data_IF_601429633817
#
_entry.id   IF_601429633817
#
_cell.length_a   1.000
_cell.length_b   1.000
_cell.length_c   1.000
_cell.angle_alpha   90.00
_cell.angle_beta   90.00
_cell.angle_gamma   90.00
#
_symmetry.space_group_name_H-M   'P 1'
#
loop_
_entity.id
_entity.type
_entity.pdbx_description
1 polymer ?
#
# COMPACT_ATOMS: atom_id res chain seq x y z
N UNK A 1 -11.64 37.93 -35.06
CA UNK A 1 -10.72 36.76 -35.21
C UNK A 1 -11.12 35.45 -34.42
N UNK A 2 -11.25 34.24 -35.42
CA UNK A 2 -12.67 33.58 -34.78
C UNK A 2 -11.80 32.34 -33.28
N UNK A 3 -12.45 32.45 -32.17
CA UNK A 3 -12.33 31.75 -31.24
C UNK A 3 -11.96 30.20 -31.97
N UNK A 4 -11.13 29.67 -31.98
CA UNK A 4 -11.00 28.37 -32.63
C UNK A 4 -11.81 26.70 -31.88
N UNK A 5 -12.75 26.46 -32.05
CA UNK A 5 -13.53 25.78 -31.26
C UNK A 5 -12.64 24.67 -31.15
N UNK A 6 -11.97 23.87 -29.63
CA UNK A 6 -11.50 23.35 -29.21
C UNK A 6 -12.31 22.39 -29.33
N UNK A 7 -12.53 21.22 -30.48
CA UNK A 7 -13.27 20.34 -31.02
C UNK A 7 -12.98 19.25 -29.16
N UNK A 8 -13.60 19.14 -28.81
CA UNK A 8 -13.81 18.34 -27.33
C UNK A 8 -13.43 16.64 -28.11
N UNK A 9 -12.28 16.18 -28.08
CA UNK A 9 -12.01 14.93 -28.24
C UNK A 9 -13.20 14.18 -27.65
N UNK A 10 -13.69 13.67 -28.23
CA UNK A 10 -14.39 12.12 -27.68
C UNK A 10 -13.83 11.25 -27.28
N UNK A 11 -13.69 10.76 -26.10
CA UNK A 11 -13.45 9.70 -25.39
C UNK A 11 -13.75 8.78 -25.65
N UNK A 12 -13.64 8.00 -26.50
CA UNK A 12 -14.37 6.70 -26.79
C UNK A 12 -13.18 5.55 -26.04
N UNK A 13 -14.03 4.74 -24.91
CA UNK A 13 -13.62 3.47 -24.55
C UNK A 13 -13.20 2.62 -25.55
N UNK A 14 -12.16 1.77 -25.58
CA UNK A 14 -11.83 0.57 -26.27
C UNK A 14 -12.91 0.02 -25.88
N UNK A 15 -13.51 -0.92 -26.42
CA UNK A 15 -14.73 -2.39 -26.28
C UNK A 15 -13.53 -3.55 -25.75
N UNK A 16 -13.82 -4.18 -24.57
CA UNK A 16 -12.93 -5.35 -23.99
C UNK A 16 -12.18 -4.94 -23.27
N UNK A 17 -11.25 -6.28 -22.61
CA UNK A 17 -10.03 -6.20 -21.91
C UNK A 17 -8.87 -5.69 -22.44
N UNK A 18 -8.68 -4.79 -22.05
CA UNK A 18 -7.30 -4.14 -22.85
C UNK A 18 -5.94 -4.48 -21.81
N UNK A 19 -4.94 -4.05 -22.57
CA UNK A 19 -3.41 -4.46 -21.83
C UNK A 19 -3.24 -3.49 -20.41
N UNK A 20 -4.53 -2.25 -19.80
CA UNK A 20 -4.76 -2.06 -18.83
C UNK A 20 -5.14 -2.30 -17.64
N UNK A 21 -5.90 -3.31 -18.37
CA UNK A 21 -6.21 -4.36 -17.18
C UNK A 21 -5.61 -5.86 -16.88
N UNK A 22 -4.46 -6.09 -17.78
CA UNK A 22 -3.46 -6.56 -18.34
C UNK A 22 -2.21 -6.37 -16.99
N UNK A 23 -1.88 -5.29 -17.18
CA UNK A 23 -1.54 -4.10 -16.12
C UNK A 23 -1.67 -4.51 -14.57
N UNK A 24 -3.05 -4.04 -14.42
CA UNK A 24 -3.55 -3.97 -13.32
C UNK A 24 -3.66 -5.56 -12.52
N UNK A 25 -3.86 -6.65 -13.11
CA UNK A 25 -3.87 -7.93 -12.86
C UNK A 25 -2.40 -8.38 -12.56
N UNK A 26 -0.98 -7.52 -13.45
CA UNK A 26 0.24 -8.04 -12.89
C UNK A 26 0.62 -7.17 -11.50
N UNK A 27 0.10 -5.80 -11.36
CA UNK A 27 0.00 -5.13 -10.15
C UNK A 27 -0.32 -6.00 -8.97
N UNK A 28 -1.94 -6.47 -9.01
CA UNK A 28 -2.53 -7.38 -8.00
C UNK A 28 -1.35 -8.30 -7.30
N UNK A 29 -1.48 -9.11 -8.70
CA UNK A 29 -0.87 -10.23 -7.94
C UNK A 29 1.09 -9.84 -7.26
N UNK A 30 1.55 -8.65 -7.98
CA UNK A 30 2.79 -7.95 -7.00
C UNK A 30 2.53 -7.71 -6.31
N UNK A 31 1.32 -7.17 -5.56
CA UNK A 31 0.86 -6.57 -4.56
C UNK A 31 0.79 -8.25 -3.29
N UNK A 32 -0.08 -8.85 -4.04
CA UNK A 32 -0.44 -10.32 -3.40
C UNK A 32 0.88 -10.75 -2.74
N UNK A 33 1.54 -11.63 -3.68
CA UNK A 33 3.36 -12.24 -3.33
C UNK A 33 4.25 -10.98 -2.57
N UNK A 34 3.87 -9.53 -2.73
CA UNK A 34 4.56 -8.49 -1.65
C UNK A 34 3.88 -8.86 -0.46
N UNK A 35 3.18 -8.77 -0.23
CA UNK A 35 2.08 -9.01 1.55
C UNK A 35 1.94 -10.49 1.91
N UNK A 36 2.16 -11.52 1.26
CA UNK A 36 2.44 -12.92 1.62
C UNK A 36 3.98 -13.08 2.38
N UNK A 37 5.40 -12.49 1.52
CA UNK A 37 6.28 -12.72 2.13
C UNK A 37 6.65 -11.32 3.15
N UNK A 38 5.68 -10.52 3.28
CA UNK A 38 5.50 -9.49 4.42
C UNK A 38 5.03 -10.22 5.91
N UNK A 39 3.92 -10.87 5.58
CA UNK A 39 3.42 -12.05 6.96
C UNK A 39 4.17 -13.34 7.26
N UNK A 40 4.80 -13.48 5.92
CA UNK A 40 4.86 -15.23 6.39
C UNK A 40 5.82 -15.36 7.69
N UNK A 41 6.37 -14.64 8.11
CA UNK A 41 8.13 -14.69 9.30
C UNK A 41 6.46 -14.80 10.54
N UNK A 42 5.49 -13.89 10.48
CA UNK A 42 4.64 -14.56 11.82
C UNK A 42 3.99 -15.20 12.34
N UNK A 43 3.91 -16.15 11.24
CA UNK A 43 2.93 -17.50 11.12
C UNK A 43 4.10 -18.70 11.26
N UNK A 44 5.94 -18.87 10.71
CA UNK A 44 6.22 -19.09 10.35
C UNK A 44 7.33 -18.95 11.94
N UNK A 45 7.72 -18.09 12.77
CA UNK A 45 8.14 -17.95 14.16
C UNK A 45 7.64 -18.85 14.85
N UNK A 46 6.21 -19.58 15.06
CA UNK A 46 5.83 -19.95 16.05
C UNK A 46 6.17 -21.37 15.58
N UNK A 47 6.03 -21.95 14.39
CA UNK A 47 6.44 -23.32 14.40
C UNK A 47 8.25 -23.22 14.25
N UNK A 48 8.48 -22.53 13.97
CA UNK A 48 10.38 -22.56 14.35
C UNK A 48 11.13 -22.61 15.62
N UNK A 49 10.07 -22.04 16.46
CA UNK A 49 10.26 -22.31 18.06
C UNK A 49 9.60 -23.39 18.78
N UNK A 50 8.67 -24.20 18.13
CA UNK A 50 8.26 -24.98 18.94
C UNK A 50 8.98 -26.30 18.73
N UNK A 51 8.92 -26.75 20.02
CA UNK A 51 10.40 -27.64 20.46
C UNK A 51 9.03 -29.14 19.95
N UNK A 52 8.43 -29.33 19.43
CA UNK A 52 7.87 -30.53 18.98
C UNK A 52 8.54 -30.67 17.60
N UNK A 53 9.56 -30.09 16.85
CA UNK A 53 9.51 -29.83 15.40
C UNK A 53 10.81 -30.48 15.39
N UNK A 54 11.32 -30.96 14.50
CA UNK A 54 12.60 -31.99 13.99
C UNK A 54 13.49 -30.47 14.10
N UNK A 55 13.72 -29.38 13.36
CA UNK A 55 14.39 -28.51 13.29
C UNK A 55 13.57 -26.88 13.71
N UNK A 56 13.70 -27.32 15.26
CA UNK A 56 13.52 -25.68 15.79
C UNK A 56 14.86 -24.77 16.76
N UNK A 57 14.38 -23.81 16.87
CA UNK A 57 15.33 -22.90 17.49
C UNK A 57 14.84 -22.59 18.89
N UNK A 58 15.73 -22.54 19.79
CA UNK A 58 15.46 -22.06 21.39
C UNK A 58 15.60 -20.85 21.44
N UNK A 59 14.89 -19.84 20.73
CA UNK A 59 14.80 -18.39 20.80
C UNK A 59 13.79 -17.84 21.53
N UNK A 60 14.07 -17.23 22.33
CA UNK A 60 13.18 -16.42 23.74
C UNK A 60 12.36 -15.86 22.98
N UNK A 61 11.36 -15.22 24.04
CA UNK A 61 10.00 -14.52 22.70
C UNK A 61 10.73 -12.96 22.55
N UNK A 62 12.02 -12.28 23.41
CA UNK A 62 12.54 -11.25 22.94
C UNK A 62 13.41 -11.14 21.62
N UNK A 63 13.81 -12.95 21.57
CA UNK A 63 14.43 -12.47 20.12
C UNK A 63 13.81 -12.53 18.92
N UNK A 64 12.40 -13.09 19.19
CA UNK A 64 11.25 -13.28 18.61
C UNK A 64 10.63 -12.36 18.01
N UNK A 65 10.23 -10.85 18.98
CA UNK A 65 10.12 -10.05 18.80
C UNK A 65 10.56 -8.70 17.72
N UNK A 66 12.33 -9.24 17.91
CA UNK A 66 13.16 -8.44 17.49
C UNK A 66 13.20 -8.90 16.06
N UNK A 67 13.66 -10.21 16.17
CA UNK A 67 12.69 -10.90 14.40
C UNK A 67 11.94 -10.23 13.73
N UNK A 68 10.16 -10.03 14.21
CA UNK A 68 9.53 -9.54 13.87
C UNK A 68 9.43 -7.84 13.57
N UNK A 69 9.84 -6.98 14.63
CA UNK A 69 10.26 -5.88 14.44
C UNK A 69 11.34 -5.62 13.38
N UNK A 70 12.25 -6.51 13.34
CA UNK A 70 13.44 -5.94 12.46
C UNK A 70 13.52 -5.34 10.75
N UNK A 71 12.19 -6.23 9.91
CA UNK A 71 11.51 -5.74 9.31
C UNK A 71 10.87 -4.02 8.62
N UNK A 72 10.35 -3.51 9.71
CA UNK A 72 10.35 -2.12 9.83
C UNK A 72 11.05 -1.12 10.12
N UNK A 73 11.96 -1.58 10.65
CA UNK A 73 13.15 -1.22 10.68
C UNK A 73 14.09 -0.70 9.12
N UNK A 74 14.06 -1.63 8.82
CA UNK A 74 14.65 -1.62 6.89
C UNK A 74 13.42 -1.14 5.77
N UNK A 75 11.81 -0.93 6.08
CA UNK A 75 11.02 -0.42 5.69
C UNK A 75 10.69 1.08 5.83
N UNK A 76 10.71 1.72 6.84
CA UNK A 76 11.14 2.73 7.31
C UNK A 76 11.47 3.90 6.72
N UNK A 77 13.36 3.41 6.57
CA UNK A 77 14.19 4.09 6.27
C UNK A 77 14.21 4.89 4.59
N UNK A 78 13.50 3.71 3.88
CA UNK A 78 13.95 3.82 2.41
C UNK A 78 12.31 4.63 1.99
N UNK A 79 11.38 4.77 3.00
CA UNK A 79 10.03 5.00 2.24
C UNK A 79 9.91 6.84 1.57
N UNK A 80 10.77 7.55 1.97
CA UNK A 80 11.07 8.85 1.61
C UNK A 80 11.57 8.68 0.23
N UNK A 81 12.90 8.29 0.48
CA UNK A 81 13.80 8.27 -1.01
C UNK A 81 12.98 6.77 -2.08
N UNK A 82 12.26 6.74 -1.48
CA UNK A 82 11.22 5.18 -2.41
C UNK A 82 10.53 5.97 -3.52
N UNK A 83 9.75 7.38 -3.18
CA UNK A 83 8.64 8.07 -3.88
C UNK A 83 9.89 8.66 -4.96
N UNK A 84 11.05 9.40 -4.65
CA UNK A 84 11.96 10.01 -5.12
C UNK A 84 12.70 9.06 -6.64
N UNK A 85 13.04 7.99 -5.99
CA UNK A 85 13.35 6.72 -6.92
C UNK A 85 12.61 6.19 -7.84
N UNK A 86 10.87 6.00 -7.92
CA UNK A 86 10.11 5.35 -8.24
C UNK A 86 9.54 6.58 -9.33
N UNK A 87 9.87 8.07 -9.54
CA UNK A 87 9.80 9.02 -10.27
C UNK A 87 11.01 9.07 -11.04
N UNK A 88 12.39 8.80 -10.65
CA UNK A 88 13.35 8.76 -11.43
C UNK A 88 13.68 8.13 -12.66
N UNK A 89 13.50 6.43 -11.64
CA UNK A 89 14.40 5.81 -12.76
C UNK A 89 12.49 4.71 -13.07
N UNK A 90 11.31 5.11 -12.98
CA UNK A 90 10.50 4.42 -12.75
C UNK A 90 9.78 3.45 -11.88
N UNK A 91 8.35 3.28 -11.78
CA UNK A 91 7.19 2.46 -10.94
C UNK A 91 7.85 1.35 -11.23
N UNK A 92 8.13 0.65 -12.57
CA UNK A 92 8.08 -0.73 -12.97
C UNK A 92 9.57 -1.34 -12.23
N UNK A 93 10.78 -0.74 -12.74
CA UNK A 93 11.91 -1.03 -12.06
C UNK A 93 11.76 -1.75 -10.94
N UNK A 94 11.88 -0.38 -9.76
CA UNK A 94 11.41 -0.62 -8.11
C UNK A 94 11.05 -1.82 -7.77
N UNK A 95 9.44 -2.00 -8.30
CA UNK A 95 8.38 -2.53 -7.92
C UNK A 95 9.15 -4.01 -8.39
N UNK A 96 10.21 -4.34 -9.21
CA UNK A 96 9.90 -5.89 -9.94
C UNK A 96 11.60 -5.94 -8.80
N UNK A 97 12.68 -4.85 -8.56
CA UNK A 97 13.67 -4.85 -7.44
C UNK A 97 13.01 -5.57 -6.52
N UNK A 98 11.89 -4.78 -5.72
CA UNK A 98 11.48 -5.17 -4.64
C UNK A 98 10.73 -6.73 -4.50
N UNK A 99 9.98 -7.00 -5.22
CA UNK A 99 9.51 -8.33 -5.49
C UNK A 99 10.41 -9.79 -5.41
N UNK A 100 11.40 -9.57 -6.31
CA UNK A 100 12.68 -10.04 -6.58
C UNK A 100 13.25 -10.54 -5.71
N UNK A 101 14.08 -9.34 -4.82
CA UNK A 101 14.53 -9.67 -3.65
C UNK A 101 14.35 -10.02 -2.69
N UNK A 102 12.75 -9.45 -2.32
CA UNK A 102 11.84 -10.38 -1.16
C UNK A 102 11.83 -11.67 -1.42
N UNK A 103 11.38 -12.16 -2.90
CA UNK A 103 11.96 -13.93 -3.31
C UNK A 103 12.50 -14.67 -2.89
N UNK A 104 14.24 -13.85 -3.58
CA UNK A 104 15.41 -14.28 -3.48
C UNK A 104 15.55 -14.33 -1.36
N UNK A 105 15.17 -13.17 -1.25
CA UNK A 105 15.83 -13.46 0.01
C UNK A 105 14.77 -14.63 1.13
N UNK A 106 13.64 -14.59 0.70
CA UNK A 106 12.89 -16.24 1.38
C UNK A 106 13.26 -17.21 0.54
N UNK A 107 13.51 -17.67 -0.24
CA UNK A 107 14.67 -18.33 -0.27
C UNK A 107 15.37 -18.93 0.36
N UNK A 108 16.16 -18.13 0.48
CA UNK A 108 17.60 -17.91 1.64
C UNK A 108 17.07 -18.29 2.97
N UNK A 109 16.04 -17.36 3.41
CA UNK A 109 15.96 -17.53 5.04
C UNK A 109 15.96 -18.90 5.54
N UNK A 110 15.46 -19.85 5.09
CA UNK A 110 15.54 -20.92 5.89
C UNK A 110 17.19 -21.61 6.24
N UNK A 111 17.95 -21.03 4.99
CA UNK A 111 19.22 -21.73 5.13
C UNK A 111 20.01 -20.29 6.24
N UNK A 112 19.39 -19.63 5.83
CA UNK A 112 19.98 -18.16 6.56
C UNK A 112 20.17 -18.96 8.29
N UNK A 113 18.58 -19.18 8.80
CA UNK A 113 18.29 -19.09 9.86
C UNK A 113 19.31 -20.66 10.62
N UNK A 114 19.59 -21.76 9.91
CA UNK A 114 20.45 -22.80 10.04
C UNK A 114 22.01 -22.13 10.28
N UNK A 115 21.97 -21.34 9.57
CA UNK A 115 24.01 -21.32 9.68
C UNK A 115 24.16 -20.12 10.47
N UNK A 116 23.41 -18.96 10.39
CA UNK A 116 23.39 -17.49 10.86
C UNK A 116 22.35 -17.37 12.00
N UNK A 117 21.81 -18.09 12.83
CA UNK A 117 20.42 -18.21 13.64
C UNK A 117 20.04 -16.60 13.24
N UNK A 118 19.13 -16.53 14.56
CA UNK A 118 18.49 -15.10 14.75
C UNK A 118 18.96 -13.93 13.66
N UNK A 119 20.14 -13.78 14.17
CA UNK A 119 21.47 -12.72 13.45
C UNK A 119 20.70 -12.16 12.10
N UNK A 120 21.23 -13.56 11.49
CA UNK A 120 20.71 -13.53 9.76
C UNK A 120 19.74 -13.53 9.09
N UNK A 121 18.64 -14.06 10.27
CA UNK A 121 17.34 -13.99 10.13
C UNK A 121 16.75 -12.39 10.09
N UNK A 122 17.13 -11.80 11.34
CA UNK A 122 16.74 -9.95 11.57
C UNK A 122 17.95 -9.56 10.03
N UNK A 123 18.67 -9.69 9.68
CA UNK A 123 19.34 -9.47 8.85
C UNK A 123 18.76 -8.84 7.32
N UNK A 124 18.10 -10.60 7.15
CA UNK A 124 17.05 -10.97 5.71
C UNK A 124 15.75 -10.14 6.14
N UNK A 125 15.40 -9.63 6.86
CA UNK A 125 14.23 -9.04 7.66
C UNK A 125 14.24 -7.39 6.95
N UNK A 126 15.78 -7.13 7.72
CA UNK A 126 15.40 -5.63 7.44
C UNK A 126 15.88 -5.29 5.58
N UNK A 127 16.83 -5.95 5.33
CA UNK A 127 17.03 -6.10 3.51
C UNK A 127 15.23 -6.29 3.25
N UNK A 128 14.73 -7.11 3.60
CA UNK A 128 13.31 -7.07 3.04
C UNK A 128 12.59 -6.13 3.01
N UNK A 129 12.34 -5.53 4.36
CA UNK A 129 11.84 -4.07 4.69
C UNK A 129 12.76 -2.77 3.85
N UNK A 130 13.71 -2.77 3.65
CA UNK A 130 14.10 -2.03 2.80
C UNK A 130 13.86 -1.80 1.37
N UNK A 131 13.67 -3.13 0.62
CA UNK A 131 13.23 -3.20 -0.70
C UNK A 131 11.48 -3.37 -0.68
N UNK A 132 11.05 -3.81 0.57
CA UNK A 132 9.21 -3.66 0.45
C UNK A 132 8.81 -1.91 0.40
N UNK A 133 9.71 -0.99 0.63
CA UNK A 133 9.87 0.67 0.92
C UNK A 133 9.08 1.06 -0.02
N UNK A 134 9.57 0.64 -1.51
CA UNK A 134 9.54 0.90 -2.96
C UNK A 134 7.92 -0.18 -3.28
N UNK A 135 7.08 -0.41 -2.59
CA UNK A 135 6.34 -1.02 -3.37
C UNK A 135 5.20 -0.29 -3.49
N UNK A 136 4.27 0.34 -2.44
CA UNK A 136 3.84 1.90 -2.12
C UNK A 136 3.74 2.79 -3.23
N UNK A 137 4.63 3.57 -3.34
CA UNK A 137 5.66 4.84 -4.08
C UNK A 137 5.22 4.42 -5.65
N UNK A 138 5.60 3.12 -6.20
CA UNK A 138 6.03 2.47 -7.57
C UNK A 138 4.61 2.21 -7.66
N UNK A 139 3.77 1.59 -6.87
CA UNK A 139 1.89 1.13 -6.99
C UNK A 139 1.68 2.52 -7.58
N UNK A 140 1.80 3.83 -6.80
CA UNK A 140 0.80 4.60 -6.96
C UNK A 140 1.55 5.39 -7.99
N UNK A 141 3.07 5.76 -8.74
CA UNK A 141 3.96 5.66 -9.97
C UNK A 141 2.79 5.18 -10.96
N UNK A 142 2.34 3.94 -11.03
CA UNK A 142 2.35 3.14 -11.83
C UNK A 142 0.80 3.26 -12.34
N UNK A 143 0.01 3.23 -11.14
CA UNK A 143 -1.28 3.30 -11.09
C UNK A 143 -1.86 5.09 -11.82
N UNK A 144 -1.03 6.20 -11.35
CA UNK A 144 -0.87 7.34 -11.99
C UNK A 144 -0.62 7.47 -13.57
N UNK A 145 -0.15 6.26 -14.34
CA UNK A 145 0.27 6.60 -15.63
C UNK A 145 -0.81 5.22 -16.66
N UNK A 146 -1.28 4.29 -15.52
CA UNK A 146 -2.03 3.52 -16.74
C UNK A 146 -3.81 3.72 -16.37
N UNK A 147 -4.26 4.07 -15.42
CA UNK A 147 -5.33 3.92 -15.01
C UNK A 147 -6.42 5.30 -15.44
N UNK A 148 -7.37 5.01 -16.41
CA UNK A 148 -8.17 6.09 -16.83
C UNK A 148 -9.27 6.19 -15.50
N UNK A 149 -9.33 8.03 -15.67
CA UNK A 149 -10.20 8.76 -14.73
C UNK A 149 -11.40 7.92 -14.71
N UNK A 150 -12.19 7.17 -15.70
CA UNK A 150 -12.65 6.73 -15.50
C UNK A 150 -13.40 5.00 -14.61
N UNK A 151 -12.21 4.54 -14.87
CA UNK A 151 -11.77 3.28 -14.05
C UNK A 151 -11.48 3.18 -13.16
N UNK A 152 -10.59 4.66 -12.40
CA UNK A 152 -9.66 4.53 -11.61
C UNK A 152 -10.20 3.88 -10.21
N UNK A 153 -11.04 4.28 -9.64
CA UNK A 153 -11.52 3.80 -8.59
C UNK A 153 -11.45 2.14 -8.60
N UNK A 154 -12.10 1.58 -9.15
CA UNK A 154 -12.28 0.30 -9.21
C UNK A 154 -10.60 -0.59 -9.83
N UNK A 155 -9.91 -0.07 -10.70
CA UNK A 155 -8.61 -0.66 -11.13
C UNK A 155 -7.68 -0.40 -10.03
N UNK A 156 -7.66 0.34 -9.50
CA UNK A 156 -6.78 0.97 -8.77
C UNK A 156 -7.26 0.11 -6.77
N UNK A 157 -8.15 0.39 -6.71
CA UNK A 157 -9.35 -1.19 -5.69
C UNK A 157 -8.67 -2.21 -5.93
N UNK A 158 -8.59 -2.79 -6.85
CA UNK A 158 -8.34 -4.27 -7.23
C UNK A 158 -7.07 -4.15 -6.81
N UNK A 159 -5.73 -3.44 -7.61
CA UNK A 159 -4.42 -3.82 -7.27
C UNK A 159 -4.11 -3.66 -5.49
N UNK A 160 -4.94 -2.57 -4.78
CA UNK A 160 -4.79 -2.55 -3.61
C UNK A 160 -5.49 -3.74 -2.47
N UNK A 161 -6.33 -4.41 -3.42
CA UNK A 161 -7.09 -5.42 -2.72
C UNK A 161 -6.00 -6.83 -2.94
N UNK A 162 -5.09 -6.92 -3.79
CA UNK A 162 -4.21 -7.63 -3.97
C UNK A 162 -3.35 -8.51 -2.86
N UNK A 163 -2.95 -6.93 -2.09
CA UNK A 163 -2.52 -7.08 -0.71
C UNK A 163 -3.24 -7.87 0.42
N UNK A 164 -4.79 -7.23 0.47
CA UNK A 164 -5.68 -8.02 1.73
C UNK A 164 -5.79 -9.60 1.34
N UNK A 165 -5.74 -9.72 0.14
CA UNK A 165 -5.77 -11.34 0.14
C UNK A 165 -5.03 -11.92 0.24
N UNK A 166 -3.40 -11.31 0.18
CA UNK A 166 -2.02 -11.89 0.26
C UNK A 166 -2.12 -12.08 1.53
N UNK A 167 -2.70 -11.08 2.87
CA UNK A 167 -2.63 -11.49 4.11
C UNK A 167 -3.40 -12.63 4.22
N UNK A 168 -4.95 -12.68 4.16
CA UNK A 168 -5.27 -13.76 4.05
C UNK A 168 -5.22 -14.94 3.72
N UNK A 169 -4.52 -15.33 2.37
CA UNK A 169 -4.63 -16.66 1.67
C UNK A 169 -2.96 -16.82 2.89
N UNK A 170 -2.13 -15.70 2.89
CA UNK A 170 -1.13 -16.48 3.88
C UNK A 170 -1.26 -17.14 5.01
N UNK A 171 -2.15 -16.53 6.14
CA UNK A 171 -2.30 -16.83 7.07
C UNK A 171 -3.02 -17.97 6.92
N UNK A 172 -4.48 -18.74 6.00
CA UNK A 172 -4.71 -19.81 5.99
C UNK A 172 -3.70 -20.93 5.33
N UNK A 173 -2.83 -20.57 4.80
CA UNK A 173 -1.79 -21.53 3.76
C UNK A 173 -0.51 -21.86 4.91
N UNK A 174 -0.36 -21.30 5.64
CA UNK A 174 1.17 -20.64 6.44
C UNK A 174 0.59 -22.17 7.35
N UNK A 175 -0.25 -22.20 8.26
CA UNK A 175 -0.58 -23.18 9.05
C UNK A 175 -0.94 -24.86 8.42
N UNK A 176 -1.16 -24.82 7.21
CA UNK A 176 -1.01 -26.19 6.03
C UNK A 176 0.04 -26.31 5.64
N UNK A 177 0.78 -25.75 5.17
CA UNK A 177 2.19 -25.45 5.08
C UNK A 177 3.18 -26.13 5.99
N UNK A 178 3.01 -25.42 7.41
CA UNK A 178 4.08 -26.03 8.58
C UNK A 178 3.82 -26.91 8.81
N UNK A 179 2.53 -27.81 9.02
CA UNK A 179 1.71 -28.76 9.40
C UNK A 179 2.30 -30.26 8.42
N UNK A 180 2.03 -29.58 7.58
CA UNK A 180 2.67 -31.05 6.16
C UNK A 180 3.79 -31.03 5.65
N UNK A 181 4.70 -29.78 5.76
CA UNK A 181 6.01 -29.60 5.01
C UNK A 181 7.43 -28.95 5.92
N UNK A 182 6.40 -29.00 7.08
CA UNK A 182 7.78 -27.86 7.78
C UNK A 182 7.81 -26.30 7.98
N UNK A 183 8.50 -25.68 8.60
CA UNK A 183 8.03 -24.27 8.67
C UNK A 183 9.08 -23.44 7.35
N UNK A 184 10.13 -24.41 7.01
CA UNK A 184 10.82 -23.92 5.81
C UNK A 184 9.82 -23.89 4.95
N UNK A 185 8.74 -24.31 4.26
CA UNK A 185 7.93 -24.83 2.76
C UNK A 185 7.09 -23.47 2.95
N UNK A 186 6.85 -22.84 4.03
CA UNK A 186 6.13 -21.12 4.02
C UNK A 186 6.99 -20.37 3.26
N UNK A 187 8.45 -20.11 3.44
CA UNK A 187 9.57 -19.22 2.34
C UNK A 187 9.39 -20.00 1.14
N UNK A 188 9.78 -21.04 1.09
CA UNK A 188 10.19 -21.92 0.08
C UNK A 188 9.20 -21.42 -1.52
N UNK A 189 7.67 -21.68 -0.62
CA UNK A 189 6.55 -21.20 -1.44
C UNK A 189 6.70 -20.43 -1.85
N UNK A 190 6.70 -19.08 -1.13
CA UNK A 190 6.07 -17.73 -1.28
C UNK A 190 7.30 -16.70 -2.35
N UNK A 191 9.28 -17.74 -1.72
CA UNK A 191 9.66 -17.44 -2.52
C UNK A 191 9.23 -17.37 -4.03
N UNK A 192 9.31 -18.96 -4.44
CA UNK A 192 9.16 -19.35 -5.57
C UNK A 192 7.88 -18.79 -6.43
N UNK A 193 7.03 -18.37 -5.84
CA UNK A 193 6.01 -17.83 -6.29
C UNK A 193 5.91 -16.48 -6.84
N UNK A 194 6.78 -15.86 -5.66
CA UNK A 194 7.71 -14.71 -6.11
C UNK A 194 8.14 -14.36 -7.07
N UNK A 195 9.42 -15.30 -7.63
CA UNK A 195 10.44 -15.35 -8.21
C UNK A 195 9.42 -15.41 -9.52
N UNK A 196 8.32 -16.65 -9.92
CA UNK A 196 8.36 -16.53 -10.83
C UNK A 196 6.96 -15.52 -11.41
N UNK A 197 6.50 -14.63 -10.61
CA UNK A 197 5.68 -13.77 -10.78
C UNK A 197 6.56 -12.35 -11.29
N UNK A 198 7.67 -11.99 -10.74
CA UNK A 198 9.32 -11.16 -11.10
C UNK A 198 9.31 -11.68 -12.27
N UNK A 199 9.15 -12.84 -12.78
CA UNK A 199 9.89 -13.04 -14.19
C UNK A 199 8.60 -12.44 -15.32
N UNK A 200 7.52 -13.18 -14.73
CA UNK A 200 6.46 -12.74 -15.62
C UNK A 200 6.50 -10.94 -15.95
N UNK A 201 6.90 -10.65 -14.96
CA UNK A 201 6.04 -8.57 -14.47
C UNK A 201 7.61 -8.16 -15.43
N UNK A 202 8.42 -8.81 -15.60
CA UNK A 202 10.24 -8.28 -16.11
C UNK A 202 9.50 -8.28 -17.90
N UNK A 203 8.81 -9.15 -18.39
CA UNK A 203 8.37 -9.58 -19.31
C UNK A 203 7.36 -8.49 -19.66
N UNK A 204 5.95 -8.89 -19.40
CA UNK A 204 5.06 -8.23 -19.82
C UNK A 204 4.75 -6.78 -18.92
N UNK A 205 5.64 -5.98 -18.02
CA UNK A 205 4.69 -5.27 -17.16
C UNK A 205 5.59 -4.00 -17.86
N UNK A 206 5.11 -2.78 -17.63
CA UNK A 206 5.43 -1.81 -18.46
C UNK A 206 5.20 -0.24 -17.14
N UNK A 207 6.17 0.48 -17.82
CA UNK A 207 5.84 1.40 -16.66
C UNK A 207 5.24 2.66 -16.78
N UNK A 208 4.63 2.37 -18.53
CA UNK A 208 3.74 3.60 -18.49
C UNK A 208 3.13 2.95 -20.13
N UNK A 209 1.78 3.53 -20.66
CA UNK A 209 1.40 2.99 -21.83
C UNK A 209 2.33 3.11 -23.38
N UNK A 210 2.89 4.11 -23.01
CA UNK A 210 3.72 4.19 -24.29
C UNK A 210 5.20 3.83 -24.50
N UNK A 211 5.41 2.82 -23.31
CA UNK A 211 6.43 2.08 -23.46
C UNK A 211 5.93 0.28 -23.45
N UNK A 212 4.96 0.55 -23.89
CA UNK A 212 4.29 -1.07 -23.46
C UNK A 212 4.39 -1.39 -25.04
N UNK A 213 5.10 -3.21 -25.08
CA UNK A 213 5.01 -3.71 -26.57
C UNK A 213 3.80 -4.10 -26.80
N UNK A 214 2.87 -4.18 -26.17
CA UNK A 214 1.45 -5.47 -26.24
C UNK A 214 0.32 -4.12 -26.57
N UNK A 215 0.38 -2.61 -26.32
CA UNK A 215 -0.55 -1.71 -26.15
C UNK A 215 -1.26 -1.60 -27.76
N UNK A 216 -2.60 -0.97 -28.05
CA UNK A 216 -2.91 -0.64 -29.03
C UNK A 216 -2.76 0.63 -28.90
N UNK A 217 -3.11 1.90 -30.56
CA UNK A 217 -2.54 3.05 -30.28
C UNK A 217 -4.24 4.19 -29.54
N UNK A 218 -5.22 3.04 -29.90
CA UNK A 218 -6.12 3.49 -29.75
C UNK A 218 -6.17 3.11 -27.75
N UNK A 219 -5.68 2.34 -27.30
CA UNK A 219 -5.92 2.34 -25.70
C UNK A 219 -4.38 3.57 -25.32
N UNK A 220 -3.52 3.53 -25.71
CA UNK A 220 -2.60 4.78 -25.66
C UNK A 220 -3.34 6.26 -25.66
N UNK A 221 -4.29 6.11 -26.20
CA UNK A 221 -5.04 7.67 -26.67
C UNK A 221 -5.99 7.88 -25.69
N UNK A 222 -6.71 6.89 -25.48
CA UNK A 222 -8.17 6.52 -24.64
C UNK A 222 -7.21 6.90 -22.99
N UNK A 223 -5.99 6.61 -22.82
CA UNK A 223 -5.63 6.36 -21.64
C UNK A 223 -5.01 7.66 -21.15
N UNK A 224 -4.22 8.25 -22.23
CA UNK A 224 -4.01 9.90 -22.28
C UNK A 224 -4.83 10.77 -21.96
N UNK A 225 -5.47 11.20 -22.96
CA UNK A 225 -7.26 11.68 -22.90
C UNK A 225 -7.51 11.65 -21.76
N UNK A 226 -7.79 10.42 -21.47
CA UNK A 226 -8.27 10.54 -20.00
C UNK A 226 -7.88 11.50 -18.92
N UNK A 227 -6.37 10.65 -18.94
CA UNK A 227 -5.65 11.44 -17.83
C UNK A 227 -5.06 13.34 -18.00
N UNK A 228 -5.57 13.75 -18.99
CA UNK A 228 -5.02 14.95 -19.79
C UNK A 228 -3.99 14.94 -20.12
N UNK A 229 -2.82 14.28 -20.61
CA UNK A 229 -1.64 13.85 -20.83
C UNK A 229 -1.57 13.98 -21.96
N UNK A 230 -1.95 14.36 -22.93
CA UNK A 230 -1.91 14.58 -24.16
C UNK A 230 -0.42 15.39 -24.81
N UNK A 231 0.66 14.77 -25.20
CA UNK A 231 1.74 15.59 -25.67
C UNK A 231 2.98 15.11 -24.52
N UNK A 232 4.11 15.92 -24.75
CA UNK A 232 5.02 15.01 -24.10
C UNK A 232 5.44 15.94 -22.55
N UNK A 233 5.68 15.01 -21.47
CA UNK A 233 5.46 14.98 -20.24
C UNK A 233 6.81 15.48 -19.89
N UNK A 234 7.48 16.92 -19.79
CA UNK A 234 8.03 17.89 -19.06
C UNK A 234 8.43 16.95 -17.38
N UNK A 235 9.36 16.46 -16.97
CA UNK A 235 10.13 16.45 -15.71
C UNK A 235 10.10 17.51 -14.90
N UNK A 236 9.20 17.82 -13.73
CA UNK A 236 9.51 19.14 -13.23
C UNK A 236 10.45 18.45 -11.83
N UNK A 237 11.29 19.72 -11.02
CA UNK A 237 11.96 19.36 -9.99
C UNK A 237 10.65 19.12 -8.87
N UNK A 238 10.37 18.13 -7.75
CA UNK A 238 9.83 18.29 -7.04
C UNK A 238 9.42 19.76 -6.03
N UNK A 239 8.83 20.49 -5.98
CA UNK A 239 8.56 21.74 -5.14
C UNK A 239 8.22 21.51 -3.48
N UNK A 240 9.19 20.90 -2.89
CA UNK A 240 8.71 20.39 -1.51
C UNK A 240 8.46 21.27 -0.79
N UNK A 241 8.61 22.46 -0.90
CA UNK A 241 8.17 23.83 0.24
C UNK A 241 6.68 23.82 -0.21
N UNK A 242 6.30 23.81 -1.96
CA UNK A 242 4.64 24.13 -2.45
C UNK A 242 3.79 22.78 -1.59
N UNK A 243 4.56 21.52 -2.01
CA UNK A 243 4.05 20.44 -1.50
C UNK A 243 3.80 20.61 0.68
N UNK A 244 5.02 21.05 0.98
CA UNK A 244 5.02 20.79 2.86
C UNK A 244 3.71 21.99 3.19
N UNK A 245 3.99 23.19 2.42
CA UNK A 245 2.63 24.09 2.92
C UNK A 245 1.35 24.04 2.48
N UNK A 246 1.12 22.63 1.83
CA UNK A 246 -0.59 22.24 0.73
C UNK A 246 -1.31 21.94 1.88
N UNK A 247 -2.41 22.65 2.70
CA UNK A 247 -3.26 21.99 3.52
C UNK A 247 -4.02 20.99 2.90
N UNK A 248 -4.31 20.51 1.97
CA UNK A 248 -4.93 19.14 0.99
C UNK A 248 -4.13 18.28 1.57
N UNK A 249 -2.82 18.56 1.04
CA UNK A 249 -1.88 17.40 1.31
C UNK A 249 -1.79 17.02 2.86
N UNK A 250 -1.83 17.80 3.94
CA UNK A 250 -1.59 17.54 4.96
C UNK A 250 -3.40 16.64 5.68
N UNK A 251 -4.05 17.16 4.66
CA UNK A 251 -5.75 16.59 5.30
C UNK A 251 -5.22 15.15 4.68
N UNK A 252 -4.36 14.46 3.93
CA UNK A 252 -4.28 13.21 3.23
C UNK A 252 -3.15 12.72 3.94
N UNK A 253 -2.37 13.60 4.88
CA UNK A 253 -1.23 12.72 5.64
C UNK A 253 -2.14 12.27 7.09
N UNK A 254 -2.91 13.50 7.44
CA UNK A 254 -3.85 13.11 8.76
C UNK A 254 -4.88 11.67 8.50
N UNK A 255 -5.28 11.48 7.64
CA UNK A 255 -5.90 10.31 7.12
C UNK A 255 -5.48 8.86 6.86
N UNK A 256 -4.10 9.64 6.42
CA UNK A 256 -3.43 8.31 6.58
C UNK A 256 -2.83 8.00 7.94
N UNK A 257 -2.21 8.38 8.49
CA UNK A 257 -1.74 8.71 10.10
C UNK A 257 -3.21 7.50 10.98
N UNK A 258 -4.10 8.26 10.88
CA UNK A 258 -5.63 7.75 11.45
C UNK A 258 -6.16 6.34 10.90
N UNK A 259 -5.98 5.84 9.41
CA UNK A 259 -5.85 4.58 9.20
C UNK A 259 -4.98 3.32 9.60
N UNK A 260 -4.05 4.15 9.74
CA UNK A 260 -2.80 3.63 10.25
C UNK A 260 -2.46 2.66 11.73
N UNK A 261 -3.38 4.04 12.69
CA UNK A 261 -3.39 3.90 13.94
C UNK A 261 -4.73 2.93 13.77
N UNK A 262 -5.71 3.00 13.77
CA UNK A 262 -6.83 2.02 13.61
C UNK A 262 -6.67 0.44 13.40
N UNK A 263 -5.97 0.58 12.03
CA UNK A 263 -5.17 -0.61 11.13
C UNK A 263 -4.63 -1.47 12.17
N UNK A 264 -3.33 -0.71 12.74
CA UNK A 264 -2.99 -2.09 13.29
C UNK A 264 -2.74 -2.11 14.73
N UNK A 265 -3.50 -1.23 15.38
CA UNK A 265 -4.04 -1.61 16.70
C UNK A 265 -4.93 -2.82 16.67
N UNK A 266 -6.27 -2.52 15.44
CA UNK A 266 -7.06 -4.34 15.33
C UNK A 266 -5.94 -5.14 15.20
N UNK A 267 -4.58 -5.19 13.67
CA UNK A 267 -4.40 -5.86 13.52
C UNK A 267 -3.26 -7.08 14.65
N UNK A 268 -2.94 -6.19 15.44
CA UNK A 268 -1.51 -6.75 16.32
C UNK A 268 -2.25 -7.57 17.88
N UNK A 269 -3.26 -6.38 18.01
CA UNK A 269 -3.88 -5.90 19.72
C UNK A 269 -5.70 -7.61 18.98
N UNK A 270 -5.89 -7.57 17.76
CA UNK A 270 -7.42 -8.41 17.93
C UNK A 270 -7.71 -10.06 18.29
N UNK A 271 -6.21 -10.79 17.72
CA UNK A 271 -5.72 -12.24 18.46
C UNK A 271 -5.79 -11.87 19.62
N UNK A 272 -5.03 -11.03 20.61
CA UNK A 272 -4.91 -11.25 22.30
C UNK A 272 -6.65 -11.30 22.84
N UNK A 273 -7.28 -9.94 22.05
CA UNK A 273 -8.29 -10.00 22.95
C UNK A 273 -8.96 -10.93 22.54
N UNK A 274 -8.99 -11.56 21.22
CA UNK A 274 -10.40 -13.01 20.83
C UNK A 274 -9.58 -13.80 22.06
N UNK A 275 -7.88 -14.40 22.14
CA UNK A 275 -7.73 -15.12 23.29
C UNK A 275 -7.56 -14.96 24.88
N UNK A 276 -7.52 -13.75 25.25
CA UNK A 276 -8.11 -13.15 26.66
C UNK A 276 -9.37 -12.72 26.83
N UNK A 277 -9.91 -12.22 26.71
CA UNK A 277 -11.15 -11.95 26.47
C UNK A 277 -12.49 -12.67 26.09
N UNK A 278 -12.57 -13.50 25.23
CA UNK A 278 -13.44 -13.96 25.14
C UNK A 278 -13.27 -15.67 24.11
N UNK A 279 -11.85 -15.90 25.05
CA UNK A 279 -11.63 -17.09 25.46
C UNK A 279 -11.52 -18.07 24.11
N UNK A 280 -10.88 -17.34 22.77
CA UNK A 280 -11.02 -18.73 21.14
C UNK A 280 -9.74 -19.13 21.72
N UNK A 281 -10.07 -20.45 21.20
CA UNK A 281 -9.27 -21.66 20.74
C UNK A 281 -7.92 -21.23 19.98
N UNK A 282 -7.17 -21.23 19.99
CA UNK A 282 -5.63 -20.88 18.98
C UNK A 282 -6.08 -21.30 17.51
N UNK A 283 -6.38 -22.68 17.06
CA UNK A 283 -6.90 -23.04 16.18
C UNK A 283 -8.01 -22.83 15.32
N UNK A 284 -9.01 -22.37 16.22
CA UNK A 284 -10.10 -21.30 15.26
C UNK A 284 -9.61 -19.69 14.79
N UNK A 285 -8.50 -19.75 16.14
CA UNK A 285 -8.10 -17.78 15.62
C UNK A 285 -7.71 -17.62 14.28
N UNK A 286 -6.78 -18.60 14.39
CA UNK A 286 -6.66 -18.23 12.44
C UNK A 286 -7.39 -18.06 11.75
N UNK A 287 -8.55 -18.82 11.53
CA UNK A 287 -9.65 -18.73 10.63
C UNK A 287 -10.70 -17.52 10.48
N UNK A 288 -10.89 -17.07 12.00
CA UNK A 288 -11.51 -15.77 12.51
C UNK A 288 -10.78 -14.62 11.70
N UNK A 289 -9.57 -14.83 12.38
CA UNK A 289 -8.95 -13.45 12.17
C UNK A 289 -8.47 -13.02 10.58
N UNK A 290 -8.66 -14.12 9.71
CA UNK A 290 -8.58 -14.09 8.14
C UNK A 290 -10.17 -12.95 7.73
N UNK A 291 -11.09 -13.83 8.45
CA UNK A 291 -12.50 -13.46 8.14
C UNK A 291 -12.68 -11.66 7.79
N UNK A 292 -12.05 -10.63 8.87
CA UNK A 292 -11.80 -9.68 8.33
C UNK A 292 -11.54 -9.06 6.98
N UNK A 293 -9.96 -9.81 6.98
CA UNK A 293 -8.88 -9.29 5.84
C UNK A 293 -9.71 -9.55 4.27
N UNK A 294 -10.54 -11.04 4.27
CA UNK A 294 -11.46 -11.49 3.43
C UNK A 294 -12.63 -10.53 3.05
N UNK A 295 -13.05 -10.04 3.84
CA UNK A 295 -14.28 -9.04 3.86
C UNK A 295 -13.82 -7.28 3.43
N UNK A 296 -12.74 -7.52 3.36
CA UNK A 296 -11.86 -6.45 3.27
C UNK A 296 -12.09 -6.27 1.43
N UNK A 297 -11.11 -7.51 1.47
CA UNK A 297 -11.31 -8.04 0.25
C UNK A 297 -12.21 -7.69 -0.60
N UNK A 298 -13.59 -8.42 -0.40
CA UNK A 298 -14.71 -8.40 -1.15
C UNK A 298 -15.09 -6.84 -1.67
N UNK A 299 -14.97 -6.22 -0.22
CA UNK A 299 -15.73 -5.02 -0.22
C UNK A 299 -14.94 -4.19 -0.96
N UNK A 300 -13.97 -3.88 -1.18
CA UNK A 300 -12.70 -3.01 -1.96
C UNK A 300 -13.44 -3.60 -3.45
N UNK A 301 -14.05 -4.24 -4.16
CA UNK A 301 -14.81 -4.10 -5.09
C UNK A 301 -15.58 -3.86 -5.34
N UNK A 302 -16.65 -3.81 -4.58
CA UNK A 302 -18.07 -2.78 -4.70
C UNK A 302 -17.88 -1.31 -4.16
N UNK A 303 -16.97 -1.38 -3.18
CA UNK A 303 -16.70 0.53 -3.30
C UNK A 303 -15.66 1.01 -4.34
N UNK A 304 -14.95 0.30 -4.63
CA UNK A 304 -14.45 0.61 -6.27
C UNK A 304 -15.19 0.88 -7.22
N UNK A 305 -15.99 -0.22 -7.89
CA UNK A 305 -17.16 -0.01 -9.04
C UNK A 305 -18.23 1.22 -8.09
N UNK A 306 -18.64 1.19 -7.28
CA UNK A 306 -19.74 2.74 -6.68
C UNK A 306 -19.12 3.69 -6.85
N UNK A 307 -17.67 4.01 -6.13
CA UNK A 307 -16.67 4.87 -6.66
C UNK A 307 -16.72 5.32 -8.10
N UNK A 308 -16.59 4.67 -9.48
CA UNK A 308 -16.58 4.81 -10.85
C UNK A 308 -17.85 4.81 -11.01
N UNK A 309 -18.99 4.13 -10.88
CA UNK A 309 -20.15 4.33 -11.59
C UNK A 309 -20.42 6.15 -10.78
N UNK A 310 -20.56 6.67 -9.44
CA UNK A 310 -20.84 8.04 -9.35
C UNK A 310 -19.83 9.23 -10.03
N UNK A 311 -18.58 9.01 -9.99
CA UNK A 311 -17.84 9.63 -10.98
C UNK A 311 -18.33 9.74 -12.12
N UNK A 312 -18.50 8.51 -12.94
CA UNK A 312 -18.84 8.58 -14.12
C UNK A 312 -20.31 9.21 -14.71
N UNK A 313 -21.26 9.06 -13.65
CA UNK A 313 -22.65 9.72 -13.50
C UNK A 313 -23.07 11.48 -13.18
N UNK A 314 -21.81 11.73 -13.21
CA UNK A 314 -21.35 12.91 -12.33
C UNK A 314 -22.52 12.84 -10.91
N UNK A 315 -22.81 12.07 -10.62
CA UNK A 315 -24.13 12.48 -9.48
C UNK A 315 -23.15 13.18 -8.22
N UNK A 316 -22.13 12.76 -7.73
CA UNK A 316 -20.83 13.80 -6.77
C UNK A 316 -19.41 14.31 -7.75
N UNK A 317 -18.73 15.53 -7.36
CA UNK A 317 -17.95 15.70 -7.63
C UNK A 317 -16.85 14.80 -7.42
N UNK A 318 -15.46 14.78 -8.27
CA UNK A 318 -14.34 13.44 -7.90
C UNK A 318 -14.02 13.97 -6.13
N UNK A 319 -13.86 15.46 -5.57
CA UNK A 319 -13.52 15.30 -4.63
C UNK A 319 -14.75 15.11 -3.65
N UNK A 320 -16.13 15.30 -3.77
CA UNK A 320 -16.59 14.85 -2.55
C UNK A 320 -17.11 13.35 -2.82
N UNK A 321 -16.88 12.62 -3.69
CA UNK A 321 -16.68 11.15 -3.78
C UNK A 321 -15.41 10.75 -2.99
N UNK A 322 -14.43 11.30 -3.13
CA UNK A 322 -13.11 10.84 -2.48
C UNK A 322 -13.78 10.97 -0.61
N UNK A 323 -14.24 11.98 -0.46
CA UNK A 323 -14.59 12.22 1.11
C UNK A 323 -15.68 11.72 1.58
N UNK A 324 -16.62 11.04 0.67
CA UNK A 324 -17.49 10.28 1.14
C UNK A 324 -17.30 8.76 1.50
N UNK A 325 -16.63 7.91 0.16
CA UNK A 325 -15.86 6.92 0.73
C UNK A 325 -15.12 7.42 1.90
N UNK A 326 -14.24 8.15 1.89
CA UNK A 326 -13.33 7.64 2.97
C UNK A 326 -14.00 8.35 4.55
N UNK A 327 -15.29 8.81 4.71
CA UNK A 327 -15.54 8.57 5.29
C UNK A 327 -16.47 7.56 5.80
N UNK A 328 -16.80 6.91 4.69
CA UNK A 328 -17.47 5.38 4.77
C UNK A 328 -16.17 4.52 6.04
N UNK A 329 -15.15 4.58 4.78
CA UNK A 329 -13.92 4.13 5.84
C UNK A 329 -13.43 4.12 6.66
N UNK A 330 -13.39 5.24 7.35
CA UNK A 330 -12.72 5.83 8.70
C UNK A 330 -14.21 5.70 10.18
N UNK A 331 -14.95 6.36 9.61
CA UNK A 331 -16.36 5.91 10.37
C UNK A 331 -17.23 5.21 10.37
N UNK A 332 -17.36 4.41 9.48
CA UNK A 332 -17.37 3.08 9.81
C UNK A 332 -16.88 2.23 10.92
N UNK A 333 -15.71 2.00 10.51
CA UNK A 333 -14.92 1.43 11.88
C UNK A 333 -15.12 1.99 12.95
N UNK A 334 -15.11 3.64 13.11
CA UNK A 334 -15.52 3.92 14.37
C UNK A 334 -16.64 3.58 15.03
N UNK A 335 -17.74 3.46 14.53
CA UNK A 335 -18.89 3.18 15.02
C UNK A 335 -18.74 1.73 15.17
N UNK A 336 -18.36 0.90 14.43
CA UNK A 336 -18.48 -1.20 14.75
C UNK A 336 -17.63 -1.03 15.69
N UNK A 337 -16.29 -0.22 16.31
CA UNK A 337 -15.80 -0.16 17.44
C UNK A 337 -16.14 0.26 18.29
N UNK A 338 -16.99 1.23 18.39
CA UNK A 338 -17.71 1.65 19.78
C UNK A 338 -18.79 0.50 19.95
N UNK A 339 -19.62 -0.12 19.20
CA UNK A 339 -20.46 -1.44 18.93
C UNK A 339 -19.64 -2.48 19.64
N UNK A 340 -17.93 -2.94 19.20
CA UNK A 340 -17.63 -3.96 19.91
C UNK A 340 -17.29 -3.47 21.41
N UNK A 341 -16.97 -2.17 21.80
CA UNK A 341 -16.64 -1.50 23.33
C UNK A 341 -18.21 -2.51 24.57
N UNK A 342 -18.77 -2.71 23.43
CA UNK A 342 -20.31 -3.13 24.29
C UNK A 342 -20.75 -4.30 23.78
N UNK A 343 -19.92 -4.94 23.72
CA UNK A 343 -20.14 -6.61 23.02
C UNK A 343 -20.11 -7.56 24.99
N UNK A 344 -21.04 -7.81 24.88
CA UNK A 344 -21.57 -8.63 25.98
C UNK A 344 -20.67 -9.59 26.35
N UNK A 345 -20.17 -10.35 27.13
CA UNK A 345 -19.74 -11.04 27.68
C UNK A 345 -19.59 -12.52 27.18
N UNK A 346 -18.68 -12.98 26.86
CA UNK A 346 -18.31 -14.01 26.08
C UNK A 346 -19.36 -14.84 24.67
N UNK A 347 -19.54 -13.25 23.93
CA UNK A 347 -20.42 -13.39 22.81
C UNK A 347 -19.16 -13.33 21.81
N UNK A 348 -18.98 -14.58 21.14
CA UNK A 348 -17.65 -14.12 20.18
C UNK A 348 -17.91 -14.18 19.11
N UNK A 349 -19.67 -13.91 18.85
CA UNK A 349 -20.25 -14.18 17.71
C UNK A 349 -20.13 -12.55 17.20
N UNK A 350 -20.74 -11.76 18.06
CA UNK A 350 -21.01 -10.74 17.86
C UNK A 350 -19.66 -9.52 17.40
N UNK A 351 -18.83 -10.32 18.59
CA UNK A 351 -17.24 -9.71 18.66
C UNK A 351 -16.85 -9.76 17.16
N UNK A 352 -16.58 -11.51 16.79
CA UNK A 352 -16.37 -11.44 14.80
C UNK A 352 -16.91 -10.51 14.34
N UNK A 353 -18.55 -10.75 14.27
CA UNK A 353 -19.04 -9.58 13.38
C UNK A 353 -18.37 -8.23 13.48
N UNK A 354 -18.79 -7.68 14.61
CA UNK A 354 -17.89 -5.96 15.01
C UNK A 354 -16.91 -6.09 14.35
N UNK A 355 -15.99 -6.93 14.33
CA UNK A 355 -14.23 -6.90 13.86
C UNK A 355 -14.26 -6.66 12.26
N UNK A 356 -15.27 -7.50 11.98
CA UNK A 356 -15.00 -8.20 10.46
C UNK A 356 -15.89 -7.26 10.01
N UNK A 357 -16.97 -6.32 10.01
CA UNK A 357 -17.77 -5.03 9.97
C UNK A 357 -17.15 -3.76 9.98
N UNK A 358 -15.85 -4.04 10.72
CA UNK A 358 -14.91 -2.51 10.85
C UNK A 358 -13.54 -2.62 10.08
N UNK A 359 -13.36 -4.00 10.06
CA UNK A 359 -11.97 -3.98 8.83
C UNK A 359 -12.54 -4.14 7.57
N UNK A 360 -13.81 -4.95 7.57
CA UNK A 360 -14.16 -4.55 5.74
C UNK A 360 -14.98 -3.29 5.13
N UNK A 361 -15.46 -2.46 6.02
CA UNK A 361 -16.04 -1.23 5.44
C UNK A 361 -14.92 -0.35 5.29
N UNK A 362 -13.74 -0.45 6.37
CA UNK A 362 -12.73 0.21 5.83
C UNK A 362 -11.74 0.02 4.45
N UNK A 363 -12.34 -1.17 3.73
CA UNK A 363 -12.11 -0.77 2.30
C UNK A 363 -12.48 0.31 1.63
N UNK A 364 -13.07 1.30 1.89
CA UNK A 364 -13.37 2.97 1.77
C UNK A 364 -12.24 3.51 1.75
N UNK A 365 -11.53 3.64 1.91
CA UNK A 365 -10.22 4.33 2.10
C UNK A 365 -9.44 4.34 0.94
N UNK A 366 -9.61 3.27 -0.08
CA UNK A 366 -8.62 2.75 -1.36
C UNK A 366 -9.46 3.89 -2.24
N UNK A 367 -10.48 3.97 -2.45
CA UNK A 367 -10.97 5.38 -3.36
C UNK A 367 -11.18 6.10 -2.63
N UNK A 368 -11.51 6.38 -1.07
CA UNK A 368 -11.13 7.74 -0.20
C UNK A 368 -9.92 8.85 -0.54
N UNK A 369 -8.68 8.24 0.46
CA UNK A 369 -7.82 9.95 0.86
C UNK A 369 -6.16 9.35 -0.15
N UNK A 370 -6.08 7.32 -0.63
CA UNK A 370 -5.35 7.12 -1.35
C UNK A 370 -5.28 7.57 -2.75
N UNK A 371 -6.52 7.55 -3.41
CA UNK A 371 -6.54 8.36 -4.67
C UNK A 371 -5.92 9.57 -4.81
N UNK A 372 -6.32 10.27 -3.55
CA UNK A 372 -6.19 11.96 -3.53
C UNK A 372 -4.70 12.25 -3.35
N UNK A 373 -3.64 11.11 -3.34
CA UNK A 373 -2.56 11.57 -3.33
C UNK A 373 -2.07 11.39 -5.23
N UNK A 374 -3.08 10.85 -6.26
CA UNK A 374 -2.75 10.86 -7.53
C UNK A 374 -3.82 11.69 -7.80
N UNK A 375 -4.48 12.54 -7.33
CA UNK A 375 -5.41 13.58 -7.67
C UNK A 375 -5.35 14.68 -7.99
N UNK A 376 -4.42 14.95 -6.70
CA UNK A 376 -3.54 16.32 -6.31
C UNK A 376 -2.16 16.39 -7.28
N UNK A 377 -1.52 15.26 -7.32
CA UNK A 377 -0.39 16.10 -8.24
C UNK A 377 -0.27 14.61 -8.87
N UNK A 378 0.01 14.26 -9.95
CA UNK A 378 -0.49 12.96 -11.08
C UNK A 378 1.65 12.58 -10.89
N UNK A 379 1.74 13.79 -11.05
CA UNK A 379 3.55 14.02 -11.52
C UNK A 379 4.39 13.14 -9.97
N UNK A 380 3.59 14.27 -9.05
CA UNK A 380 4.86 13.62 -7.66
C UNK A 380 3.79 12.48 -6.82
N UNK A 381 3.06 12.15 -7.44
CA UNK A 381 2.12 10.99 -6.93
C UNK A 381 2.68 9.83 -5.82
N UNK A 382 3.78 9.12 -6.33
CA UNK A 382 4.94 8.48 -5.44
C UNK A 382 5.39 8.80 -4.24
N UNK A 383 5.52 10.61 -4.45
CA UNK A 383 6.65 11.25 -3.06
C UNK A 383 5.51 11.59 -2.48
N UNK A 384 4.51 12.05 -2.96
CA UNK A 384 3.31 12.03 -1.89
C UNK A 384 3.21 10.56 -1.23
N UNK A 385 2.76 9.51 -1.75
CA UNK A 385 2.65 8.28 -0.82
C UNK A 385 3.91 8.19 -0.15
N UNK A 386 5.47 8.00 -0.71
CA UNK A 386 6.66 8.23 0.32
C UNK A 386 6.51 8.70 1.45
N UNK A 387 6.10 10.14 1.49
CA UNK A 387 5.84 11.05 2.68
C UNK A 387 4.96 10.75 3.82
N UNK A 388 3.55 10.16 3.16
CA UNK A 388 2.23 10.24 3.99
C UNK A 388 2.43 8.72 4.78
N UNK A 389 3.16 7.54 3.94
CA UNK A 389 3.32 5.88 4.09
C UNK A 389 4.29 6.46 5.25
N UNK A 390 5.23 7.45 5.31
CA UNK A 390 6.64 7.32 6.10
C UNK A 390 6.34 7.45 7.59
N UNK A 391 5.37 8.93 7.39
CA UNK A 391 4.32 8.78 9.04
C UNK A 391 3.60 8.37 9.54
N UNK A 392 2.72 7.50 8.62
CA UNK A 392 1.49 6.64 8.95
C UNK A 392 2.36 5.55 9.52
N UNK A 393 3.73 5.22 9.28
CA UNK A 393 4.22 3.49 9.39
C UNK A 393 4.74 3.98 11.28
N UNK A 394 5.15 5.59 11.25
CA UNK A 394 5.90 6.36 12.68
C UNK A 394 4.52 5.82 13.39
N UNK A 395 3.34 6.05 13.09
CA UNK A 395 2.08 6.11 13.60
C UNK A 395 1.70 4.57 14.34
N UNK A 396 1.96 3.30 13.17
CA UNK A 396 2.22 1.59 12.92
C UNK A 396 2.46 1.26 14.44
N UNK A 397 3.90 2.12 14.70
CA UNK A 397 4.66 1.93 15.74
C UNK A 397 4.09 2.54 17.21
N UNK A 398 4.11 3.18 17.14
CA UNK A 398 3.22 4.24 18.21
C UNK A 398 1.64 3.40 18.98
N UNK A 399 0.87 3.17 17.88
CA UNK A 399 -0.12 2.90 18.20
C UNK A 399 -0.12 1.48 19.11
N UNK A 400 0.63 0.12 18.65
CA UNK A 400 0.18 -0.81 19.47
C UNK A 400 1.24 -0.51 21.08
N UNK A 401 1.75 0.23 21.02
CA UNK A 401 2.66 0.49 22.13
C UNK A 401 1.46 1.53 23.50
N UNK A 402 0.86 2.53 22.45
CA UNK A 402 -0.38 3.38 23.72
C UNK A 402 -1.25 1.87 23.89
N UNK A 403 -1.74 1.04 23.31
CA UNK A 403 -2.16 0.13 23.67
C UNK A 403 -2.07 -0.88 24.42
N UNK A 404 -0.50 -1.27 25.00
CA UNK A 404 0.24 -1.43 26.09
C UNK A 404 -0.11 -0.92 27.39
N UNK A 405 0.08 0.52 27.02
CA UNK A 405 -0.19 1.26 28.51
C UNK A 405 -1.45 1.57 28.57
N UNK A 406 -2.44 1.44 28.00
CA UNK A 406 -4.02 1.39 28.28
C UNK A 406 -4.50 -0.17 28.80
N UNK A 407 -3.80 -0.77 28.64
CA UNK A 407 -3.89 -2.32 28.62
C UNK A 407 -3.42 -3.01 29.61
N UNK A 408 -3.59 -2.67 31.42
CA UNK A 408 -2.91 -3.24 32.42
C UNK A 408 -2.78 -4.87 32.67
N UNK A 409 -4.18 -5.53 32.23
CA UNK A 409 -5.21 -6.70 32.67
C UNK A 409 -5.71 -7.34 31.34
N UNK A 410 -5.37 -7.87 30.43
CA UNK A 410 -5.80 -8.60 29.29
C UNK A 410 -6.84 -9.18 29.60
N UNK A 411 -7.15 -9.47 30.02
CA UNK A 411 -8.32 -10.39 30.52
C UNK A 411 -9.39 -9.50 31.33
N UNK A 412 -9.55 -7.97 31.57
CA UNK A 412 -10.37 -7.28 31.53
C UNK A 412 -11.23 -6.73 30.71
N UNK A 413 -12.32 -6.72 30.04
CA UNK A 413 -13.01 -6.44 29.08
C UNK A 413 -13.13 -4.74 29.42
N UNK A 414 -13.09 -3.93 30.24
CA UNK A 414 -12.57 -2.68 30.49
C UNK A 414 -11.87 -1.99 29.97
N UNK A 415 -10.89 -2.47 29.99
CA UNK A 415 -9.28 -2.13 29.80
C UNK A 415 -9.15 -1.88 27.88
N UNK A 416 -9.87 -2.67 27.41
CA UNK A 416 -10.09 -2.96 26.00
C UNK A 416 -11.34 -1.89 25.33
N UNK A 417 -11.71 -2.00 25.75
CA UNK A 417 -13.11 -0.53 25.62
C UNK A 417 -12.36 0.56 25.72
N UNK A 418 -11.82 1.00 26.60
CA UNK A 418 -10.41 2.55 26.40
C UNK A 418 -9.74 2.36 25.22
N UNK A 419 -9.45 1.31 24.69
CA UNK A 419 -8.84 1.15 23.58
C UNK A 419 -9.47 1.62 22.08
N UNK A 420 -10.35 0.85 22.27
CA UNK A 420 -11.48 0.69 20.99
C UNK A 420 -11.71 2.28 21.26
N UNK A 421 -12.50 3.04 22.22
CA UNK A 421 -12.70 3.92 21.74
C UNK A 421 -11.98 5.56 21.66
N UNK A 422 -10.36 5.29 22.07
CA UNK A 422 -9.39 5.49 21.60
C UNK A 422 -8.97 5.46 19.83
N UNK A 423 -9.52 4.73 19.58
CA UNK A 423 -9.71 3.74 18.31
C UNK A 423 -10.58 4.66 17.09
N UNK A 424 -11.60 4.45 17.64
CA UNK A 424 -12.45 5.71 17.52
C UNK A 424 -12.68 6.51 17.21
N UNK A 425 -11.94 7.22 18.41
CA UNK A 425 -11.88 8.92 17.93
C UNK A 425 -10.65 9.65 17.65
N UNK A 426 -9.61 8.51 17.15
CA UNK A 426 -8.92 8.66 15.94
C UNK A 426 -9.59 8.86 15.01
N UNK A 427 -10.18 7.46 14.43
CA UNK A 427 -10.58 7.55 13.21
C UNK A 427 -11.80 8.83 13.13
N UNK A 428 -12.48 9.24 13.93
CA UNK A 428 -13.58 10.54 13.90
C UNK A 428 -12.83 11.59 13.72
N UNK A 429 -11.54 11.95 14.30
CA UNK A 429 -11.06 13.39 14.23
C UNK A 429 -9.95 13.33 12.79
N UNK A 430 -9.59 12.45 12.58
CA UNK A 430 -8.61 12.45 11.19
C UNK A 430 -9.70 12.54 10.24
N UNK A 431 -10.51 11.94 10.03
CA UNK A 431 -11.73 11.99 9.14
C UNK A 431 -12.36 13.18 9.01
N UNK A 432 -12.57 13.57 10.10
CA UNK A 432 -13.20 14.99 10.00
C UNK A 432 -12.38 15.94 9.29
N UNK A 433 -10.95 16.38 10.07
CA UNK A 433 -9.94 16.71 9.73
C UNK A 433 -9.51 16.67 8.00
N UNK A 434 -9.54 15.25 7.23
CA UNK A 434 -10.12 15.37 6.04
C UNK A 434 -11.05 15.71 4.99
N UNK A 435 -12.34 15.81 5.83
CA UNK A 435 -13.52 16.13 5.32
C UNK A 435 -13.30 17.74 4.96
N UNK A 436 -13.04 18.30 5.89
CA UNK A 436 -12.83 19.90 5.99
C UNK A 436 -11.66 20.42 4.93
N UNK A 437 -10.44 19.95 4.70
CA UNK A 437 -9.57 20.33 4.44
C UNK A 437 -9.28 19.42 2.75
N UNK A 438 -9.57 18.17 2.42
CA UNK A 438 -8.89 17.78 1.29
C UNK A 438 -9.46 18.10 -0.01
N UNK A 439 -9.12 18.27 -1.16
CA UNK A 439 -9.69 18.50 -2.40
C UNK A 439 -9.03 17.37 -3.26
N UNK A 440 -9.53 16.92 -4.73
CA UNK A 440 -9.29 16.19 -5.24
C UNK A 440 -9.09 17.30 -6.55
N UNK A 441 -8.98 18.32 -6.33
CA UNK A 441 -8.75 19.48 -7.57
C UNK A 441 -6.72 19.29 -7.58
N UNK A 442 -6.40 19.12 -9.09
CA UNK A 442 -5.18 19.06 -9.14
C UNK A 442 -4.36 20.76 -8.61
N UNK A 443 -3.21 20.20 -8.21
CA UNK A 443 -2.81 21.57 -7.51
C UNK A 443 -1.75 22.03 -8.48
N UNK A 444 -1.61 23.62 -8.04
CA UNK A 444 -0.94 24.27 -9.13
C UNK A 444 0.79 24.31 -9.50
N UNK A 445 1.34 23.52 -7.98
CA UNK A 445 2.73 23.04 -8.12
C UNK A 445 3.12 21.60 -8.61
N UNK A 446 1.67 20.74 -9.02
CA UNK A 446 1.84 19.81 -10.10
C UNK A 446 2.42 20.01 -11.61
N UNK A 447 2.56 21.49 -12.23
CA UNK A 447 2.84 21.54 -13.25
C UNK A 447 3.64 23.57 -13.12
N UNK A 448 4.31 23.61 -12.57
CA UNK A 448 5.29 24.79 -12.41
C UNK A 448 5.05 25.70 -13.47
N UNK A 449 4.37 26.52 -13.47
CA UNK A 449 4.63 27.41 -14.75
C UNK A 449 6.34 28.10 -14.94
N UNK A 450 6.56 27.83 -16.38
CA UNK A 450 8.04 28.02 -16.54
C UNK A 450 8.52 29.42 -16.00
N UNK A 451 8.17 30.76 -15.82
CA UNK A 451 8.49 31.58 -14.91
C UNK A 451 8.98 31.17 -13.26
N UNK A 452 8.95 29.99 -12.78
CA UNK A 452 9.46 29.57 -11.59
C UNK A 452 10.43 28.82 -11.73
N UNK A 453 10.80 28.52 -12.92
CA UNK A 453 11.80 27.63 -12.78
C UNK A 453 13.11 28.68 -13.28
N UNK A 454 13.22 29.41 -13.81
CA UNK A 454 14.08 30.24 -14.20
C UNK A 454 14.83 30.79 -12.74
N UNK A 455 14.54 30.66 -11.65
CA UNK A 455 15.41 31.16 -10.58
C UNK A 455 16.74 30.38 -9.88
N UNK A 456 17.00 29.60 -11.08
CA UNK A 456 18.30 28.94 -10.62
C UNK A 456 18.86 28.64 -11.89
N UNK A 457 20.20 29.18 -12.17
CA UNK A 457 21.05 28.71 -13.43
C UNK A 457 21.46 27.48 -12.79
N UNK A 458 21.49 26.76 -13.20
CA UNK A 458 22.10 25.28 -13.03
C UNK A 458 23.58 25.55 -13.68
N UNK A 459 24.91 25.88 -13.23
CA UNK A 459 26.13 26.03 -13.80
C UNK A 459 26.48 24.96 -14.86
N UNK A 460 25.93 25.29 -15.94
CA UNK A 460 26.59 24.71 -16.72
C UNK A 460 27.56 25.02 -16.99
N UNK A 461 28.54 23.96 -16.56
CA UNK A 461 29.85 23.67 -17.42
C UNK A 461 29.57 23.40 -18.97
N UNK A 462 29.81 24.32 -19.63
CA UNK A 462 30.04 24.17 -21.24
C UNK A 462 30.85 22.94 -21.57
N UNK A 463 29.87 21.95 -22.04
CA UNK A 463 30.90 20.82 -22.75
C UNK A 463 31.90 21.20 -23.93
N UNK A 464 33.11 20.65 -23.18
CA UNK A 464 34.23 21.03 -24.43
C UNK A 464 34.19 20.71 -25.97
N UNK A 465 33.13 21.40 -26.04
CA UNK A 465 33.29 21.46 -28.01
C UNK A 465 34.20 21.67 -28.71
N UNK A 466 35.38 22.52 -27.89
CA UNK A 466 36.51 22.65 -28.41
C UNK A 466 37.52 21.79 -29.02
N UNK A 467 37.33 20.16 -27.87
CA UNK A 467 38.49 18.96 -28.61
C UNK A 467 37.62 18.25 -29.30
N UNK A 468 36.56 18.26 -30.24
CA UNK A 468 35.77 17.01 -30.40
C UNK A 468 36.28 17.81 -32.30
N UNK A 469 35.96 19.10 -32.11
CA UNK A 469 36.45 19.78 -33.64
C UNK A 469 37.75 19.53 -34.00
N UNK A 470 38.89 19.43 -33.16
CA UNK A 470 40.13 19.65 -33.40
C UNK A 470 40.66 18.25 -33.57
N UNK A 471 40.02 17.31 -33.85
CA UNK A 471 40.20 16.02 -33.88
C UNK A 471 39.57 14.85 -34.80
N UNK A 472 39.18 16.07 -35.42
CA UNK A 472 38.29 15.71 -37.22
C UNK A 472 39.00 16.36 -38.56
N UNK A 473 39.88 17.30 -38.14
CA UNK A 473 40.69 17.58 -38.63
C UNK A 473 41.91 17.63 -39.47
N UNK A 474 42.42 16.21 -38.61
CA UNK A 474 43.16 15.58 -39.12
C UNK A 474 43.36 14.24 -39.68
N UNK A 475 42.76 13.91 -40.45
CA UNK A 475 42.25 12.75 -40.81
C UNK A 475 41.71 13.23 -42.35
#
# INVERSE_FOLDING_TARGET
MGVADEKEIEIVRPKGLGVRHAQTALLFFGMLFAFTMRVNMSMAIVDMTDERNEVYFAWPHSVQAVILSSFFWGYVILQIPAGMLARRFGGKVLFTISVSVNSLLSLLLPVGAAWGGWRLVCTCRVLQGLTQAFIYPSTHHLVSQWMPLQEKGFLTTLVYAGGQLGIALQLLASGFLATSWGWQAIFYANGTLGALWSVTYIIFGADSPERSRFISKEEVLYIQTSLGRVGEQKKYPAPWLKIMTSLPFWAVIVAHCGQNWGFFTLMTEMPTYMSKVLNVNLKNNGILSSLPYLSMYLLSFVMGYMTDVIVRKKWLSVTNTRKFFNTIGLWGPAIALIGLSYCPEGNMVYAVVMLTVAVGINAGQYTGYMLVHIDLAPNFSACLMGITNFLANIISIIAPLVCGFIVQDETEPSEWRKVFFVAAGVYFFTNLFFVLFSTSVRQPWNEPKETDVEMKPAEIKEPEKSKLEAKWSRR
#
